data_IF_047828457632
#
_entry.id   IF_047828457632
#
_cell.length_a   1.000
_cell.length_b   1.000
_cell.length_c   1.000
_cell.angle_alpha   90.00
_cell.angle_beta   90.00
_cell.angle_gamma   90.00
#
_symmetry.space_group_name_H-M   'P 1'
#
loop_
_entity.id
_entity.type
_entity.pdbx_description
1 polymer ?
#
# COMPACT_ATOMS: atom_id res chain seq x y z
N UNK A 1 -36.07 15.54 14.49
CA UNK A 1 -35.11 14.35 14.75
C UNK A 1 -34.22 15.17 14.02
N UNK A 2 -32.91 15.57 14.88
CA UNK A 2 -31.38 16.16 14.43
C UNK A 2 -31.06 15.07 14.33
N UNK A 3 -29.51 15.31 13.60
CA UNK A 3 -28.55 14.35 12.91
C UNK A 3 -27.84 14.27 14.70
N UNK A 4 -27.50 12.87 14.42
CA UNK A 4 -26.41 12.34 15.53
C UNK A 4 -25.38 12.76 15.27
N UNK A 5 -24.45 13.33 16.14
CA UNK A 5 -23.04 13.76 15.50
C UNK A 5 -21.98 12.91 15.64
N UNK A 6 -22.67 12.06 16.87
CA UNK A 6 -21.09 11.00 16.97
C UNK A 6 -21.61 9.87 15.92
N UNK A 7 -22.53 9.54 15.32
CA UNK A 7 -23.14 8.75 14.06
C UNK A 7 -22.49 8.79 13.09
N UNK A 8 -22.75 10.53 12.80
CA UNK A 8 -21.86 11.02 11.98
C UNK A 8 -20.40 10.95 11.69
N UNK A 9 -20.12 11.67 12.41
CA UNK A 9 -18.28 11.25 12.69
C UNK A 9 -17.55 10.22 12.59
N UNK A 10 -19.35 8.80 12.87
CA UNK A 10 -18.36 7.39 12.73
C UNK A 10 -18.21 6.97 11.27
N UNK A 11 -19.29 7.33 10.82
CA UNK A 11 -19.50 7.37 9.57
C UNK A 11 -18.68 8.24 8.28
N UNK A 12 -18.36 8.79 8.59
CA UNK A 12 -17.44 10.20 7.98
C UNK A 12 -16.18 9.49 8.19
N UNK A 13 -15.36 8.85 9.08
CA UNK A 13 -14.67 8.35 9.16
C UNK A 13 -13.88 6.81 8.74
N UNK A 14 -15.13 6.54 8.92
CA UNK A 14 -15.10 4.49 8.35
C UNK A 14 -15.36 5.56 6.76
N UNK A 15 -15.85 5.61 6.50
CA UNK A 15 -15.93 6.20 4.82
C UNK A 15 -15.00 6.41 4.01
N UNK A 16 -13.85 7.02 4.55
CA UNK A 16 -12.38 7.80 4.64
C UNK A 16 -11.89 6.48 4.43
N UNK A 17 -11.80 6.21 5.59
CA UNK A 17 -11.04 4.61 5.53
C UNK A 17 -10.77 4.01 4.59
N UNK A 18 -11.59 3.55 4.16
CA UNK A 18 -12.02 3.23 2.60
C UNK A 18 -11.30 3.48 1.57
N UNK A 19 -11.50 4.63 1.27
CA UNK A 19 -10.58 5.83 0.38
C UNK A 19 -9.11 5.78 0.62
N UNK A 20 -8.99 5.87 2.10
CA UNK A 20 -7.35 5.39 2.35
C UNK A 20 -6.83 4.08 2.12
N UNK A 21 -7.26 3.22 2.39
CA UNK A 21 -7.08 1.79 1.95
C UNK A 21 -6.74 1.45 0.45
N UNK A 22 -7.83 2.46 -0.64
CA UNK A 22 -7.75 2.70 -1.98
C UNK A 22 -6.46 3.03 -2.67
N UNK A 23 -6.34 4.32 -1.80
CA UNK A 23 -4.70 4.64 -2.25
C UNK A 23 -3.75 3.64 -1.76
N UNK A 24 -3.42 3.16 -0.13
CA UNK A 24 -2.57 2.62 0.04
C UNK A 24 -2.53 1.20 -0.94
N UNK A 25 -3.74 0.54 -1.26
CA UNK A 25 -3.36 -1.05 -2.01
C UNK A 25 -2.88 -0.38 -3.66
N UNK A 26 -3.20 0.42 -3.75
CA UNK A 26 -2.37 1.31 -5.23
C UNK A 26 -0.94 1.41 -4.90
N UNK A 27 -0.63 1.61 -3.96
CA UNK A 27 1.05 2.24 -3.84
C UNK A 27 1.31 0.77 -2.95
N UNK A 28 0.92 -0.38 -2.76
CA UNK A 28 1.50 -1.78 -2.59
C UNK A 28 1.57 -2.52 -4.06
N UNK A 29 0.57 -2.31 -5.03
CA UNK A 29 0.43 -2.95 -6.09
C UNK A 29 1.68 -2.12 -6.98
N UNK A 30 1.94 -1.13 -7.06
CA UNK A 30 3.00 0.19 -7.11
C UNK A 30 4.54 -1.07 -7.06
N UNK A 31 4.40 -1.31 -5.44
CA UNK A 31 5.70 -1.63 -4.94
C UNK A 31 6.16 -3.50 -5.38
N UNK A 32 5.02 -4.09 -5.80
CA UNK A 32 5.24 -5.35 -5.96
C UNK A 32 5.60 -5.18 -7.12
N UNK A 33 4.91 -4.57 -8.40
CA UNK A 33 5.66 -4.39 -9.79
C UNK A 33 6.88 -4.01 -9.77
N UNK A 34 7.55 -2.83 -9.09
CA UNK A 34 8.72 -2.46 -9.67
C UNK A 34 9.52 -3.19 -8.39
N UNK A 35 9.40 -4.54 -7.64
CA UNK A 35 10.29 -5.26 -6.96
C UNK A 35 10.44 -4.59 -5.53
N UNK A 36 10.10 -4.07 -5.45
CA UNK A 36 10.56 -2.69 -4.08
C UNK A 36 10.51 -3.52 -2.92
N UNK A 37 9.43 -3.95 -2.25
CA UNK A 37 9.56 -4.78 -1.43
C UNK A 37 10.93 -6.29 -1.16
N UNK A 38 10.80 -6.57 -2.56
CA UNK A 38 11.94 -7.72 -2.32
C UNK A 38 13.27 -6.68 -2.13
N UNK A 39 13.33 -5.88 -2.80
CA UNK A 39 14.63 -5.20 -2.90
C UNK A 39 14.65 -4.54 -1.50
N UNK A 40 13.87 -4.37 -0.42
CA UNK A 40 14.06 -4.18 0.90
C UNK A 40 14.03 -5.35 1.75
N UNK A 41 13.73 -6.17 1.67
CA UNK A 41 13.52 -8.02 2.47
C UNK A 41 14.83 -8.57 2.82
N UNK A 42 15.80 -8.19 3.85
CA UNK A 42 16.96 -8.14 4.26
C UNK A 42 17.67 -7.61 4.44
N UNK A 43 17.41 -6.34 3.42
CA UNK A 43 18.43 -4.93 3.65
C UNK A 43 18.31 -4.05 4.64
N UNK A 44 18.21 -4.18 5.37
CA UNK A 44 18.19 -3.50 6.94
C UNK A 44 17.28 -2.46 6.72
N UNK A 45 17.77 -1.10 7.57
CA UNK A 45 17.54 0.34 7.40
C UNK A 45 18.27 0.95 5.91
N UNK A 46 17.16 1.57 4.90
CA UNK A 46 17.67 1.78 3.45
C UNK A 46 16.82 3.47 3.72
N UNK A 47 17.61 4.07 2.63
CA UNK A 47 17.52 5.63 2.61
C UNK A 47 16.76 5.54 0.66
N UNK A 48 16.19 6.67 0.70
CA UNK A 48 15.93 6.74 -1.06
C UNK A 48 16.81 6.40 -2.34
N UNK A 49 18.39 6.54 -1.47
CA UNK A 49 19.73 6.80 -2.63
C UNK A 49 19.84 5.13 -2.59
N UNK A 50 19.96 4.38 -1.32
CA UNK A 50 20.34 3.22 -1.41
C UNK A 50 19.34 1.97 -2.32
N UNK A 51 18.26 2.39 -2.25
CA UNK A 51 16.89 1.80 -3.22
C UNK A 51 17.37 1.96 -4.07
N UNK A 52 17.77 3.32 -5.05
CA UNK A 52 17.70 3.78 -6.13
C UNK A 52 19.29 3.27 -7.08
N UNK A 53 20.38 2.95 -6.13
CA UNK A 53 21.37 2.44 -6.62
C UNK A 53 20.82 1.23 -6.43
N UNK A 54 20.64 0.17 -5.96
CA UNK A 54 19.85 -1.21 -5.71
C UNK A 54 19.47 -1.51 -6.98
N UNK A 55 18.14 -0.80 -7.46
CA UNK A 55 17.03 -0.93 -8.60
C UNK A 55 17.33 0.07 -9.35
N UNK A 56 18.33 1.30 -9.94
CA UNK A 56 18.52 1.53 -11.03
C UNK A 56 16.93 2.69 -11.32
N UNK A 57 16.09 2.53 -10.39
CA UNK A 57 14.87 3.57 -10.37
C UNK A 57 15.15 5.09 -9.89
N UNK A 58 14.57 6.01 -10.56
CA UNK A 58 14.49 7.29 -9.87
C UNK A 58 14.72 7.70 -8.87
N UNK A 59 15.21 8.27 -7.91
CA UNK A 59 15.16 8.34 -6.43
C UNK A 59 14.60 9.01 -5.74
N UNK A 60 13.89 10.41 -6.82
CA UNK A 60 13.20 10.82 -6.33
C UNK A 60 11.60 10.67 -6.14
N UNK A 61 11.37 9.71 -6.95
CA UNK A 61 9.73 8.90 -6.77
C UNK A 61 10.31 7.74 -5.72
N UNK A 62 11.00 7.03 -5.52
CA UNK A 62 11.60 6.45 -4.49
C UNK A 62 11.13 6.63 -2.79
N UNK A 63 11.63 8.16 -2.85
CA UNK A 63 11.40 8.67 -1.80
C UNK A 63 10.12 8.66 -1.48
N UNK A 64 9.06 9.28 -2.46
CA UNK A 64 7.93 9.50 -2.20
C UNK A 64 7.49 8.07 -1.79
N UNK A 65 7.54 7.17 -2.70
CA UNK A 65 6.89 5.56 -2.11
C UNK A 65 7.35 5.44 -0.80
N UNK A 66 8.76 5.31 -0.70
CA UNK A 66 8.95 5.06 0.55
C UNK A 66 8.19 5.91 1.80
N UNK A 67 8.39 7.20 1.70
CA UNK A 67 7.55 8.19 2.79
C UNK A 67 6.08 7.60 2.62
N UNK A 68 5.47 7.04 1.62
CA UNK A 68 3.70 6.97 1.61
C UNK A 68 4.16 5.75 2.44
N UNK A 69 4.97 4.52 2.13
CA UNK A 69 4.74 3.43 2.87
C UNK A 69 4.86 3.43 4.19
N UNK A 70 6.07 4.23 4.79
CA UNK A 70 6.29 4.33 6.17
C UNK A 70 4.59 5.73 6.99
N UNK A 71 4.32 6.14 5.59
CA UNK A 71 2.88 6.84 6.91
C UNK A 71 2.02 6.07 6.54
N UNK A 72 1.79 4.67 5.99
CA UNK A 72 0.90 3.77 5.89
C UNK A 72 1.07 2.58 6.69
N UNK A 73 2.18 2.98 8.11
CA UNK A 73 2.72 2.20 8.63
C UNK A 73 3.29 0.65 8.09
N UNK A 74 3.40 0.66 7.01
CA UNK A 74 4.23 -0.95 6.11
C UNK A 74 5.96 -0.91 6.18
N UNK A 75 6.35 0.38 6.63
CA UNK A 75 7.83 0.31 6.91
C UNK A 75 8.05 1.07 7.84
N UNK A 76 8.72 0.52 8.59
CA UNK A 76 9.38 1.56 10.06
C UNK A 76 9.97 2.83 9.84
N UNK A 77 10.15 3.83 10.14
CA UNK A 77 11.26 5.04 10.54
C UNK A 77 10.47 5.76 11.47
N UNK A 78 11.63 6.65 11.62
CA UNK A 78 12.02 7.64 12.51
C UNK A 78 12.02 8.51 12.10
N UNK A 79 12.64 9.04 11.27
CA UNK A 79 13.37 10.29 10.86
C UNK A 79 12.44 10.92 9.26
N UNK A 80 11.65 9.91 8.55
CA UNK A 80 11.15 10.22 7.64
C UNK A 80 12.13 10.03 6.03
N UNK A 81 13.20 9.84 6.42
CA UNK A 81 14.43 9.46 5.49
C UNK A 81 14.71 7.78 5.46
N UNK A 82 14.62 7.32 6.32
CA UNK A 82 15.56 5.99 6.54
C UNK A 82 14.36 5.16 6.96
N UNK A 83 14.09 3.73 6.27
CA UNK A 83 13.02 3.68 5.96
C UNK A 83 13.35 1.65 6.21
N UNK A 84 12.63 1.05 6.87
CA UNK A 84 13.23 -0.78 6.99
C UNK A 84 12.15 -1.31 6.95
N UNK A 85 11.93 -2.26 5.73
CA UNK A 85 11.07 -3.43 5.93
C UNK A 85 11.55 -4.77 6.94
N UNK A 86 10.67 -4.91 7.65
CA UNK A 86 10.56 -5.49 8.78
C UNK A 86 10.26 -6.79 8.83
N UNK A 87 10.79 -8.10 9.21
CA UNK A 87 10.81 -9.59 8.54
C UNK A 87 8.93 -9.76 8.60
N UNK A 88 8.52 -9.44 9.03
CA UNK A 88 7.31 -9.82 9.64
C UNK A 88 6.50 -8.98 8.54
N UNK A 89 6.34 -7.77 7.88
CA UNK A 89 6.14 -7.21 6.99
C UNK A 89 6.62 -8.21 5.45
N UNK A 90 8.27 -8.19 5.61
CA UNK A 90 8.11 -9.31 4.58
C UNK A 90 7.82 -10.32 4.19
N UNK A 91 7.09 -10.69 4.93
CA UNK A 91 6.82 -11.84 4.90
C UNK A 91 4.98 -12.36 3.91
N UNK A 92 4.44 -11.05 4.48
CA UNK A 92 3.38 -10.56 3.89
C UNK A 92 3.51 -9.79 2.74
N UNK A 93 4.30 -8.95 2.25
CA UNK A 93 4.29 -7.98 1.26
C UNK A 93 5.78 -8.53 0.36
N UNK A 94 6.41 -9.03 0.24
CA UNK A 94 7.61 -9.62 -0.15
C UNK A 94 7.82 -11.20 -0.77
N UNK A 95 7.28 -11.96 0.28
CA UNK A 95 7.46 -13.08 -0.05
C UNK A 95 6.39 -14.21 -0.41
N UNK A 96 6.39 -14.26 -2.09
CA UNK A 96 5.51 -15.02 -2.47
C UNK A 96 5.42 -16.34 -2.34
N UNK A 97 6.52 -16.97 -2.11
CA UNK A 97 6.20 -18.58 -1.75
C UNK A 97 5.64 -18.52 -0.26
N UNK A 98 5.19 -17.91 0.67
CA UNK A 98 4.81 -17.95 1.84
C UNK A 98 3.09 -18.03 1.69
N UNK A 99 2.33 -19.21 2.67
CA UNK A 99 0.90 -18.63 3.16
C UNK A 99 0.61 -17.60 3.49
N UNK A 100 1.43 -16.48 3.47
CA UNK A 100 1.27 -15.38 4.65
C UNK A 100 1.07 -14.17 3.47
N UNK A 101 1.55 -14.55 2.39
CA UNK A 101 1.63 -13.68 1.33
C UNK A 101 0.39 -12.79 0.92
N UNK A 102 0.44 -11.48 1.38
CA UNK A 102 -1.20 -11.11 0.69
C UNK A 102 -1.02 -9.90 -0.23
N UNK A 103 0.32 -9.06 -0.14
CA UNK A 103 0.40 -8.40 -1.54
C UNK A 103 -0.06 -8.45 -2.85
N UNK A 104 0.25 -10.00 -2.89
CA UNK A 104 -0.63 -10.65 -4.28
C UNK A 104 -2.20 -10.12 -4.32
N UNK A 105 -2.73 -9.61 -3.48
CA UNK A 105 -4.45 -9.70 -3.60
C UNK A 105 -4.25 -8.33 -4.03
N UNK A 106 -2.98 -6.96 -4.01
CA UNK A 106 -3.37 -6.04 -4.47
C UNK A 106 -2.76 -5.61 -6.21
N UNK A 107 -2.16 -6.83 -6.52
CA UNK A 107 -1.65 -6.99 -8.28
C UNK A 107 -2.76 -6.93 -9.26
N UNK A 108 -3.68 -6.69 -8.99
CA UNK A 108 -5.38 -6.39 -9.80
C UNK A 108 -6.04 -5.48 -8.96
N UNK A 109 -5.86 -4.22 -9.59
CA UNK A 109 -7.14 -3.09 -9.84
C UNK A 109 -7.72 -3.49 -10.60
N UNK A 110 -8.95 -3.60 -10.01
CA UNK A 110 -10.56 -3.48 -11.31
C UNK A 110 -10.65 -2.63 -12.00
N UNK A 111 -11.10 -2.94 -12.93
CA UNK A 111 -11.33 -2.07 -14.20
C UNK A 111 -13.06 -1.46 -13.62
N UNK A 112 -12.88 0.07 -13.70
CA UNK A 112 -14.32 0.20 -13.55
C UNK A 112 -15.36 -0.01 -13.90
N UNK A 113 -15.41 -0.85 -15.64
CA UNK A 113 -16.29 -1.26 -15.48
C UNK A 113 -16.66 -2.76 -15.26
N UNK A 114 -16.12 -2.51 -14.39
CA UNK A 114 -16.58 -4.15 -13.26
C UNK A 114 -17.79 -3.67 -12.34
N UNK A 115 -17.84 -2.24 -12.36
CA UNK A 115 -19.03 -1.93 -11.78
C UNK A 115 -20.08 -1.56 -12.15
N UNK A 116 -20.34 -1.02 -13.68
CA UNK A 116 -21.32 -1.52 -14.99
C UNK A 116 -22.00 -3.10 -15.07
N UNK A 117 -20.97 -3.81 -14.96
CA UNK A 117 -21.52 -5.10 -15.49
C UNK A 117 -22.39 -5.66 -14.08
N UNK A 118 -21.91 -5.15 -13.15
CA UNK A 118 -22.63 -5.51 -11.67
C UNK A 118 -23.70 -4.87 -11.50
N UNK A 119 -23.99 -3.30 -11.93
CA UNK A 119 -24.90 -2.79 -11.92
C UNK A 119 -26.38 -2.70 -12.55
N UNK A 120 -26.21 -3.67 -14.49
CA UNK A 120 -26.80 -4.42 -14.80
C UNK A 120 -27.13 -5.81 -14.39
N UNK A 121 -26.28 -6.41 -13.58
CA UNK A 121 -26.52 -7.69 -13.10
C UNK A 121 -27.98 -7.30 -12.12
N UNK A 122 -27.95 -6.75 -11.10
CA UNK A 122 -28.94 -6.31 -10.28
C UNK A 122 -30.30 -5.43 -10.68
N UNK A 123 -30.13 -5.77 -12.21
CA UNK A 123 -31.46 -5.37 -12.74
C UNK A 123 -32.11 -6.27 -13.70
N UNK A 124 -31.81 -7.87 -13.11
CA UNK A 124 -32.36 -8.85 -14.18
C UNK A 124 -32.36 -10.31 -12.70
#
# INVERSE_FOLDING_TARGET
MGIDGDLLKRYTMTTWGYKQGEMVGLMIHLGVRLGLYQALDGAGPVTSGDLAATTGLHERWLREWLRAQGAAELLVTDDGETFKLEREAAMVLAREDTPTYAAGVFSHLRDPRVADGLAEAFQT
#
